data_IF_660003787109
#
_entry.id   IF_660003787109
#
_cell.length_a   1.000
_cell.length_b   1.000
_cell.length_c   1.000
_cell.angle_alpha   90.00
_cell.angle_beta   90.00
_cell.angle_gamma   90.00
#
_symmetry.space_group_name_H-M   'P 1'
#
loop_
_entity.id
_entity.type
_entity.pdbx_description
1 polymer ?
#
# COMPACT_ATOMS: atom_id res chain seq x y z
N UNK A 1 -26.05 9.43 8.38
CA UNK A 1 -25.19 9.81 8.58
C UNK A 1 -23.98 8.75 7.76
N UNK A 2 -22.97 9.28 7.00
CA UNK A 2 -21.63 8.78 6.13
C UNK A 2 -21.37 7.76 6.73
N UNK A 3 -21.59 6.51 6.74
CA UNK A 3 -20.76 5.23 7.48
C UNK A 3 -19.17 5.46 7.34
N UNK A 4 -18.58 6.39 7.64
CA UNK A 4 -17.05 5.77 7.35
C UNK A 4 -16.65 4.54 7.98
N UNK A 5 -16.64 4.23 7.13
CA UNK A 5 -16.21 1.81 6.96
C UNK A 5 -14.88 2.65 7.76
N UNK A 6 -14.31 2.41 8.65
CA UNK A 6 -13.26 2.30 9.55
C UNK A 6 -13.32 1.06 8.18
N UNK A 7 -11.98 1.25 7.53
CA UNK A 7 -11.53 -0.48 6.29
C UNK A 7 -11.39 -0.99 7.88
N UNK A 8 -11.89 -2.46 7.64
CA UNK A 8 -11.72 -3.44 8.30
C UNK A 8 -10.09 -3.76 7.99
N UNK A 9 -9.14 -3.92 8.81
CA UNK A 9 -7.88 -3.67 8.63
C UNK A 9 -7.57 -4.97 7.37
N UNK A 10 -7.54 -4.33 6.48
CA UNK A 10 -7.57 -4.51 5.26
C UNK A 10 -5.71 -4.46 4.28
N UNK A 11 -5.71 -5.44 3.62
CA UNK A 11 -3.84 -5.28 3.33
C UNK A 11 -4.01 -4.08 2.55
N UNK A 12 -4.79 -3.62 1.87
CA UNK A 12 -4.43 -2.53 0.79
C UNK A 12 -5.22 -1.07 1.71
N UNK A 13 -5.89 -1.26 3.05
CA UNK A 13 -6.32 -0.13 3.49
C UNK A 13 -5.17 0.07 4.42
N UNK A 14 -4.37 -0.93 4.83
CA UNK A 14 -3.01 -0.63 5.83
C UNK A 14 -1.89 -0.01 4.83
N UNK A 15 -1.57 -0.72 3.69
CA UNK A 15 -0.82 -0.21 2.72
C UNK A 15 -1.08 1.42 2.19
N UNK A 16 -2.36 1.59 1.99
CA UNK A 16 -2.81 3.19 2.02
C UNK A 16 -2.81 4.39 3.04
N UNK A 17 -2.91 3.83 4.31
CA UNK A 17 -2.06 4.52 5.40
C UNK A 17 -0.84 4.80 5.47
N UNK A 18 -0.14 3.43 5.32
CA UNK A 18 1.11 4.22 5.61
C UNK A 18 2.32 4.92 4.26
N UNK A 19 1.14 4.74 3.03
CA UNK A 19 1.97 5.41 1.79
C UNK A 19 1.77 6.98 2.20
N UNK A 20 0.22 7.02 3.03
CA UNK A 20 0.29 8.36 3.04
C UNK A 20 0.68 9.01 4.15
N UNK A 21 0.90 8.33 4.98
CA UNK A 21 1.83 9.32 6.22
C UNK A 21 3.16 9.24 5.26
N UNK A 22 3.74 9.51 4.26
CA UNK A 22 4.77 9.06 3.74
C UNK A 22 5.01 10.18 2.24
N UNK A 23 3.51 10.94 2.79
CA UNK A 23 3.46 12.02 1.81
C UNK A 23 2.72 11.46 0.40
N UNK A 24 2.17 10.22 0.12
CA UNK A 24 1.81 9.39 -1.17
C UNK A 24 0.21 9.64 -1.08
N UNK A 25 -0.18 9.94 -2.24
CA UNK A 25 -1.53 10.38 -2.21
C UNK A 25 -2.16 8.88 -2.95
N UNK A 26 -2.68 8.11 -1.97
CA UNK A 26 -4.06 7.42 -2.39
C UNK A 26 -5.10 7.52 -2.04
N UNK A 27 -6.42 8.06 -2.88
CA UNK A 27 -7.54 8.07 -2.29
C UNK A 27 -8.07 6.86 -2.26
N UNK A 28 -8.61 5.83 -2.97
CA UNK A 28 -9.21 4.66 -2.60
C UNK A 28 -8.49 3.41 -2.83
N UNK A 29 -8.27 3.10 -2.00
CA UNK A 29 -7.77 1.92 -2.04
C UNK A 29 -8.45 0.92 -2.38
N UNK A 30 -8.27 0.26 -4.15
CA UNK A 30 -9.37 -0.76 -4.89
C UNK A 30 -8.25 -2.16 -4.74
N UNK A 31 -7.11 -2.61 -4.02
CA UNK A 31 -6.77 -3.34 -3.94
C UNK A 31 -5.37 -3.19 -3.50
N UNK A 32 -5.15 -4.80 -2.73
CA UNK A 32 -3.33 -5.10 -2.80
C UNK A 32 -2.98 -6.54 -3.11
N UNK A 33 -1.63 -6.09 -4.09
CA UNK A 33 -1.56 -8.17 -4.19
C UNK A 33 -0.31 -8.06 -4.13
N UNK A 34 0.43 -8.92 -3.54
CA UNK A 34 1.51 -9.00 -2.90
C UNK A 34 2.24 -9.83 -4.52
N UNK A 35 3.41 -8.79 -4.40
CA UNK A 35 4.36 -9.18 -5.45
C UNK A 35 5.28 -10.52 -5.43
N UNK A 36 5.02 -11.80 -4.89
CA UNK A 36 5.96 -12.91 -4.39
C UNK A 36 7.04 -13.19 -5.69
N UNK A 37 7.43 -12.57 -6.26
CA UNK A 37 8.38 -12.84 -7.73
C UNK A 37 9.66 -11.57 -6.86
N UNK A 38 9.29 -10.44 -6.26
CA UNK A 38 9.78 -9.88 -6.00
C UNK A 38 10.42 -9.58 -4.25
N UNK A 39 9.49 -9.96 -3.77
CA UNK A 39 9.47 -10.55 -2.48
C UNK A 39 10.68 -11.41 -1.80
N UNK A 40 11.17 -11.43 -0.73
CA UNK A 40 12.54 -12.23 -0.14
C UNK A 40 11.64 -12.73 1.48
N UNK A 41 12.72 -13.38 2.22
CA UNK A 41 12.54 -13.69 3.34
C UNK A 41 12.63 -12.45 4.51
N UNK A 42 13.05 -11.47 3.58
CA UNK A 42 13.78 -10.22 4.64
C UNK A 42 12.63 -9.12 4.21
N UNK A 43 11.86 -8.91 2.54
CA UNK A 43 11.44 -8.11 2.71
C UNK A 43 9.99 -8.20 1.67
N UNK A 44 9.10 -7.69 2.05
CA UNK A 44 7.39 -7.52 1.36
C UNK A 44 7.62 -6.71 0.29
N UNK A 45 7.07 -7.16 -1.23
CA UNK A 45 7.10 -6.08 -1.94
C UNK A 45 5.58 -6.32 -2.36
N UNK A 46 4.71 -5.33 -2.22
CA UNK A 46 3.52 -4.73 -2.74
C UNK A 46 2.99 -4.34 -3.94
N UNK A 47 2.14 -4.69 -4.47
CA UNK A 47 1.65 -3.74 -5.22
C UNK A 47 0.01 -3.03 -5.36
N UNK A 48 0.04 -1.87 -4.82
CA UNK A 48 -0.97 -1.14 -4.21
C UNK A 48 -1.59 -0.19 -5.55
N UNK A 49 -3.21 -0.57 -5.65
CA UNK A 49 -3.82 0.32 -6.57
C UNK A 49 -5.25 1.18 -5.94
N UNK A 50 -4.98 2.19 -6.12
CA UNK A 50 -5.64 3.06 -5.61
C UNK A 50 -7.04 3.54 -6.94
N UNK A 51 -7.65 4.18 -6.24
CA UNK A 51 -8.64 5.08 -7.50
C UNK A 51 -8.27 5.78 -8.89
N UNK A 52 -6.57 6.44 -7.91
CA UNK A 52 -6.11 7.80 -9.02
C UNK A 52 -4.42 6.92 -8.93
N UNK A 53 -3.89 5.91 -8.79
CA UNK A 53 -2.49 5.75 -9.06
C UNK A 53 -2.65 4.34 -8.79
N UNK A 54 -1.24 4.00 -8.87
CA UNK A 54 -0.71 2.61 -8.22
C UNK A 54 0.44 2.96 -8.25
N UNK A 55 1.21 2.03 -7.01
CA UNK A 55 2.29 2.07 -6.56
C UNK A 55 3.07 0.51 -6.00
N UNK A 56 4.11 0.42 -6.34
CA UNK A 56 4.54 -0.77 -5.62
C UNK A 56 5.33 -0.20 -4.17
N UNK A 57 5.41 -0.62 -3.56
CA UNK A 57 5.42 -0.90 -1.99
C UNK A 57 6.25 -1.83 -1.47
N UNK A 58 7.77 -1.33 -0.98
CA UNK A 58 8.61 -2.77 -0.61
C UNK A 58 8.80 -1.87 1.12
N UNK A 59 8.44 -3.49 2.05
CA UNK A 59 8.84 -3.10 3.01
C UNK A 59 9.76 -4.55 3.54
N UNK A 60 10.93 -3.37 3.86
CA UNK A 60 11.81 -3.88 5.39
C UNK A 60 11.37 -3.38 6.48
N UNK A 61 11.33 -4.79 7.36
CA UNK A 61 11.65 -4.66 8.59
C UNK A 61 12.46 -3.32 9.23
N UNK A 62 11.79 -2.73 10.38
CA UNK A 62 12.74 -1.31 10.61
C UNK A 62 13.07 -0.36 10.07
N UNK A 63 12.44 -0.30 8.83
CA UNK A 63 12.81 0.94 8.27
C UNK A 63 11.27 1.03 7.49
N UNK A 64 11.13 2.54 7.17
CA UNK A 64 9.89 3.39 5.95
C UNK A 64 9.59 2.37 5.24
N UNK A 65 8.55 2.17 4.51
CA UNK A 65 8.43 1.89 3.38
C UNK A 65 9.13 2.16 1.87
N UNK A 66 9.68 1.51 1.02
CA UNK A 66 10.12 2.01 -0.21
C UNK A 66 8.62 2.49 -0.88
N UNK A 67 8.48 3.84 -1.54
CA UNK A 67 7.39 4.04 -2.38
C UNK A 67 7.67 4.58 -3.79
N UNK A 68 7.60 3.42 -4.68
CA UNK A 68 7.65 4.08 -6.02
C UNK A 68 6.50 3.84 -7.26
N UNK A 69 5.95 5.10 -7.62
CA UNK A 69 4.43 4.92 -8.38
C UNK A 69 5.17 3.95 -9.66
N UNK A 70 4.20 3.46 -10.24
CA UNK A 70 4.13 2.68 -11.20
C UNK A 70 3.27 3.00 -12.44
N UNK A 71 3.44 3.53 -14.22
CA UNK A 71 2.47 3.82 -14.81
C UNK A 71 1.23 2.80 -15.34
#
# INVERSE_FOLDING_TARGET
>A
MRAQQIPAETVQGMLAAQIRTQGFTCEKPLGAKKNTKASRPDRDVWVLRCSNAMYKITRVPDMAAKVEPLP
#
